data_IF_714708027554
#
_entry.id   IF_714708027554
#
_cell.length_a   1.000
_cell.length_b   1.000
_cell.length_c   1.000
_cell.angle_alpha   90.00
_cell.angle_beta   90.00
_cell.angle_gamma   90.00
#
_symmetry.space_group_name_H-M   'P 1'
#
loop_
_entity.id
_entity.type
_entity.pdbx_description
1 polymer ?
#
# COMPACT_ATOMS: atom_id res chain seq x y z
N UNK A 1 0.70 -15.98 -19.10
CA UNK A 1 1.89 -14.96 -19.31
C UNK A 1 3.18 -14.83 -18.09
N UNK A 2 2.96 -15.69 -17.04
CA UNK A 2 3.77 -16.00 -15.88
C UNK A 2 4.14 -15.07 -15.19
N UNK A 3 2.69 -14.01 -14.70
CA UNK A 3 3.08 -13.12 -14.11
C UNK A 3 2.51 -13.31 -12.40
N UNK A 4 2.52 -12.87 -11.38
CA UNK A 4 1.86 -13.39 -10.53
C UNK A 4 2.13 -11.27 -9.29
N UNK A 5 0.69 -11.19 -9.24
CA UNK A 5 0.37 -9.74 -8.78
C UNK A 5 0.52 -10.17 -6.88
N UNK A 6 1.12 -9.74 -6.35
CA UNK A 6 1.21 -10.04 -4.77
C UNK A 6 0.58 -8.20 -4.53
N UNK A 7 -0.36 -8.51 -3.84
CA UNK A 7 -1.25 -7.62 -2.93
C UNK A 7 -0.37 -7.64 -1.74
N UNK A 8 -0.18 -6.56 -1.42
CA UNK A 8 0.51 -5.84 0.00
C UNK A 8 -1.20 -5.90 0.50
N UNK A 9 -0.94 -6.46 2.16
CA UNK A 9 -1.97 -6.85 3.05
C UNK A 9 -3.18 -5.91 3.11
N UNK A 10 -3.40 -5.09 1.93
CA UNK A 10 -4.65 -3.92 2.04
C UNK A 10 -4.53 -2.91 3.45
N UNK A 11 -3.43 -2.85 3.93
CA UNK A 11 -3.23 -2.00 5.36
C UNK A 11 -2.32 -1.00 5.11
N UNK A 12 -1.26 -1.30 3.90
CA UNK A 12 0.48 -0.83 4.05
C UNK A 12 1.01 -1.71 5.16
N UNK A 13 0.83 -2.36 5.67
CA UNK A 13 1.58 -4.08 5.69
C UNK A 13 2.12 -4.80 4.49
N UNK A 14 4.03 -4.53 4.45
CA UNK A 14 4.14 -5.86 3.72
C UNK A 14 3.73 -7.07 3.83
N UNK A 15 3.94 -7.94 2.72
CA UNK A 15 4.14 -9.59 2.77
C UNK A 15 5.39 -9.79 3.03
N UNK A 16 5.44 -11.25 3.08
CA UNK A 16 6.65 -12.30 3.91
C UNK A 16 7.43 -11.70 1.79
N UNK A 17 8.27 -10.83 1.83
CA UNK A 17 8.35 -10.54 0.73
C UNK A 17 9.57 -11.85 -0.08
N UNK A 18 10.95 -12.15 1.52
CA UNK A 18 11.44 -13.23 0.96
C UNK A 18 10.90 -14.77 0.72
N UNK A 19 9.77 -14.94 1.16
CA UNK A 19 8.73 -16.10 0.54
C UNK A 19 8.40 -15.76 -0.53
N UNK A 20 7.56 -15.00 -1.15
CA UNK A 20 7.27 -14.52 -2.10
C UNK A 20 8.27 -14.71 -3.39
N UNK A 21 9.62 -13.65 -3.31
CA UNK A 21 10.64 -13.64 -4.26
C UNK A 21 11.23 -15.31 -4.31
N UNK A 22 11.46 -15.61 -3.63
CA UNK A 22 11.63 -17.47 -3.46
C UNK A 22 10.97 -18.13 -4.40
N UNK A 23 9.31 -18.05 -4.52
CA UNK A 23 8.62 -18.92 -5.06
C UNK A 23 8.84 -18.24 -6.48
N UNK A 24 8.34 -17.01 -6.55
CA UNK A 24 8.89 -16.75 -8.12
C UNK A 24 10.08 -17.11 -8.69
N UNK A 25 11.18 -16.81 -8.02
CA UNK A 25 12.48 -17.23 -8.44
C UNK A 25 12.38 -19.29 -8.57
N UNK A 26 11.97 -19.96 -8.27
CA UNK A 26 12.12 -20.65 -8.45
C UNK A 26 10.83 -21.53 -9.59
N UNK A 27 9.61 -20.44 -9.82
CA UNK A 27 8.96 -20.72 -10.97
C UNK A 27 9.03 -20.04 -12.42
N UNK A 28 10.27 -19.38 -12.05
CA UNK A 28 10.41 -17.97 -13.23
C UNK A 28 9.31 -16.98 -13.26
N UNK A 29 8.70 -16.46 -12.11
CA UNK A 29 8.05 -15.51 -12.97
C UNK A 29 8.32 -14.36 -12.28
N UNK A 30 7.36 -13.30 -12.89
CA UNK A 30 7.84 -12.08 -12.74
C UNK A 30 7.06 -11.73 -11.46
N UNK A 31 7.16 -10.76 -10.40
CA UNK A 31 6.54 -10.26 -9.32
C UNK A 31 6.24 -8.53 -9.40
N UNK A 32 4.81 -8.06 -9.68
CA UNK A 32 4.75 -6.87 -9.45
C UNK A 32 3.45 -6.55 -7.80
N UNK A 33 4.09 -5.95 -7.42
CA UNK A 33 3.75 -5.76 -5.48
C UNK A 33 2.86 -4.68 -5.93
N UNK A 34 1.48 -4.91 -5.80
CA UNK A 34 0.18 -3.62 -5.36
C UNK A 34 0.45 -3.21 -3.71
N UNK A 35 1.41 -1.63 -3.91
CA UNK A 35 1.53 -0.61 -3.09
C UNK A 35 0.71 0.06 -2.94
N UNK A 36 -0.28 -0.10 -3.38
CA UNK A 36 -1.08 1.09 -3.50
C UNK A 36 -1.33 2.01 -1.78
N UNK A 37 -1.30 1.21 -0.52
CA UNK A 37 -1.53 1.82 0.56
C UNK A 37 -0.19 1.73 0.96
N UNK A 38 1.04 1.46 0.88
CA UNK A 38 2.45 1.04 1.13
C UNK A 38 3.67 2.13 1.06
N UNK A 39 2.88 3.34 0.49
CA UNK A 39 3.86 4.82 0.90
C UNK A 39 4.59 4.49 2.00
N UNK A 40 5.99 4.50 1.83
CA UNK A 40 6.92 4.66 2.74
C UNK A 40 6.64 3.28 3.84
N UNK A 41 6.42 2.58 3.16
CA UNK A 41 6.45 0.69 4.10
C UNK A 41 7.91 0.45 3.66
N UNK A 42 8.54 -0.25 5.00
CA UNK A 42 10.04 -1.15 4.49
C UNK A 42 9.67 -2.31 4.68
N UNK A 43 10.60 -3.34 4.14
CA UNK A 43 11.04 -4.52 4.34
C UNK A 43 12.49 -4.35 4.56
N UNK A 44 12.93 -5.21 5.84
CA UNK A 44 14.26 -5.27 6.07
C UNK A 44 15.39 -4.46 6.14
N UNK A 45 14.56 -2.75 6.14
CA UNK A 45 15.37 -1.64 6.27
C UNK A 45 15.04 -0.92 4.92
N UNK A 46 14.80 -1.64 4.08
CA UNK A 46 14.63 -1.18 2.52
C UNK A 46 13.27 -0.96 2.29
N UNK A 47 13.11 0.52 1.45
CA UNK A 47 11.58 0.64 0.79
C UNK A 47 10.93 -0.33 0.13
N UNK A 48 9.87 -0.65 -0.16
CA UNK A 48 9.07 -1.60 -0.96
C UNK A 48 9.23 -1.38 -1.92
N UNK A 49 9.53 -0.23 -3.09
CA UNK A 49 10.07 0.02 -4.00
C UNK A 49 11.52 -0.67 -4.60
N UNK A 50 12.28 -0.90 -3.95
CA UNK A 50 13.05 -1.70 -3.99
C UNK A 50 12.69 -3.41 -4.27
N UNK A 51 11.96 -3.79 -4.36
CA UNK A 51 11.35 -5.12 -4.56
C UNK A 51 10.63 -5.85 -5.59
N UNK A 52 10.93 -7.21 -5.90
CA UNK A 52 10.08 -7.38 -7.37
C UNK A 52 10.74 -6.80 -8.27
N UNK A 53 10.24 -6.63 -10.06
CA UNK A 53 9.97 -6.29 -10.70
C UNK A 53 9.56 -5.33 -11.17
N UNK A 54 8.48 -4.92 -10.46
CA UNK A 54 7.75 -3.48 -10.52
C UNK A 54 6.91 -3.29 -9.33
N UNK A 55 6.82 -2.26 -9.29
CA UNK A 55 6.00 -1.72 -7.62
C UNK A 55 5.04 -0.43 -8.38
N UNK A 56 3.71 -0.91 -7.52
CA UNK A 56 2.65 0.09 -7.87
C UNK A 56 1.96 1.09 -7.01
N UNK A 57 1.84 2.22 -6.85
CA UNK A 57 1.23 3.06 -5.93
C UNK A 57 0.55 3.73 -6.27
N UNK A 58 -0.76 3.95 -5.61
CA UNK A 58 -2.19 4.80 -5.53
C UNK A 58 -1.88 6.64 -5.27
N UNK A 59 -2.36 7.76 -5.86
CA UNK A 59 -2.45 8.82 -5.56
C UNK A 59 -3.86 9.02 -5.08
N UNK A 60 -4.45 8.17 -4.78
CA UNK A 60 -6.06 8.60 -4.78
C UNK A 60 -6.02 8.99 -3.44
N UNK A 61 -7.06 10.43 -3.43
CA UNK A 61 -7.22 11.46 -2.77
C UNK A 61 -7.14 10.63 -0.76
N UNK A 62 -7.68 9.59 -0.57
CA UNK A 62 -7.85 8.67 0.83
C UNK A 62 -6.14 8.53 1.38
N UNK A 63 -5.25 8.22 0.24
CA UNK A 63 -3.90 7.23 0.33
C UNK A 63 -3.15 8.41 1.13
N UNK A 64 -1.65 7.46 2.06
CA UNK A 64 -1.04 8.68 2.52
C UNK A 64 -0.04 10.02 1.74
N UNK A 65 -0.40 9.25 0.71
CA UNK A 65 -0.07 10.65 -0.38
C UNK A 65 -0.76 10.37 -1.34
N UNK A 66 -1.34 11.29 -1.20
CA UNK A 66 -3.07 11.69 -1.80
C UNK A 66 -2.68 13.21 -2.43
N UNK A 67 -3.30 13.17 -4.47
CA UNK A 67 -2.97 14.07 -4.84
C UNK A 67 -4.21 14.27 -5.36
N UNK A 68 -5.11 13.70 -5.31
CA UNK A 68 -6.95 13.86 -5.60
C UNK A 68 -7.11 11.97 -6.39
N UNK A 69 -6.45 12.28 -7.54
CA UNK A 69 -6.06 11.00 -8.41
C UNK A 69 -5.01 10.99 -8.91
N UNK A 70 -4.28 9.73 -9.45
CA UNK A 70 -2.57 9.49 -10.15
C UNK A 70 -2.21 8.42 -9.12
N UNK A 71 -1.08 8.34 -9.61
CA UNK A 71 -0.62 7.00 -9.51
C UNK A 71 1.16 6.91 -9.68
N UNK A 72 1.92 5.65 -9.21
CA UNK A 72 3.18 5.57 -9.92
C UNK A 72 3.71 4.14 -9.68
N UNK A 73 4.12 3.97 -11.12
CA UNK A 73 5.19 2.37 -10.71
C UNK A 73 6.65 2.68 -10.84
N UNK A 74 7.24 2.04 -9.75
CA UNK A 74 8.93 2.38 -9.90
C UNK A 74 8.90 0.35 -10.68
N UNK A 75 10.42 0.58 -10.99
CA UNK A 75 10.66 -0.63 -12.03
C UNK A 75 11.71 -0.54 -11.92
N UNK A 76 12.30 -2.06 -11.10
CA UNK A 76 14.00 -2.80 -10.71
C UNK A 76 14.30 -3.59 -12.54
N UNK A 77 13.55 -3.57 -12.96
CA UNK A 77 13.87 -4.37 -14.38
C UNK A 77 13.89 -3.37 -15.73
N UNK A 78 14.97 -3.42 -16.12
CA UNK A 78 15.06 -2.50 -16.90
C UNK A 78 14.68 -2.78 -18.23
N UNK A 79 14.10 -4.12 -18.49
CA UNK A 79 13.14 -4.53 -19.56
C UNK A 79 11.91 -4.42 -19.76
N UNK A 80 11.25 -3.82 -18.35
CA UNK A 80 10.33 -3.34 -17.81
C UNK A 80 9.97 -1.80 -18.75
N UNK A 81 10.29 -1.23 -20.28
CA UNK A 81 10.35 0.03 -20.88
C UNK A 81 8.41 0.56 -20.24
N UNK A 82 7.87 0.94 -18.97
CA UNK A 82 6.82 1.10 -18.70
C UNK A 82 6.81 3.03 -19.25
N UNK A 83 7.97 3.37 -19.36
CA UNK A 83 7.89 4.83 -19.22
C UNK A 83 7.37 5.51 -20.91
N UNK A 84 7.45 4.47 -21.94
CA UNK A 84 7.15 5.08 -23.46
C UNK A 84 5.68 4.95 -23.53
N UNK A 85 5.10 3.42 -22.64
CA UNK A 85 3.68 3.19 -22.99
C UNK A 85 3.15 4.43 -21.95
N UNK A 86 3.31 4.84 -20.71
CA UNK A 86 2.78 6.14 -20.21
C UNK A 86 2.78 7.56 -21.34
N UNK A 87 3.60 7.37 -22.46
CA UNK A 87 3.70 8.59 -23.01
C UNK A 87 3.38 7.88 -24.61
N UNK A 88 2.36 7.80 -24.83
CA UNK A 88 1.63 7.38 -26.28
C UNK A 88 2.79 6.05 -27.27
N UNK A 89 3.35 5.71 -26.70
CA UNK A 89 4.31 4.38 -27.42
C UNK A 89 5.78 5.35 -27.96
N UNK A 90 5.96 6.59 -27.36
CA UNK A 90 6.94 7.03 -28.58
C UNK A 90 8.15 7.33 -27.65
N UNK A 91 8.87 6.58 -28.23
CA UNK A 91 10.40 6.65 -28.18
C UNK A 91 11.03 7.68 -28.30
N UNK A 92 11.22 8.74 -29.42
CA UNK A 92 11.41 9.77 -29.80
C UNK A 92 9.93 10.65 -29.94
N UNK A 93 10.41 11.78 -30.33
CA UNK A 93 10.06 12.87 -30.94
C UNK A 93 8.87 12.49 -31.82
N UNK A 94 7.40 12.60 -31.90
CA UNK A 94 6.81 11.94 -33.20
C UNK A 94 7.21 10.42 -33.66
N UNK A 95 7.93 9.98 -32.88
CA UNK A 95 8.14 8.37 -33.34
C UNK A 95 7.31 7.17 -32.15
N UNK A 96 6.07 6.57 -33.33
CA UNK A 96 5.83 5.97 -32.16
C UNK A 96 5.73 3.92 -32.26
N UNK A 97 6.35 3.56 -31.34
CA UNK A 97 6.60 1.72 -32.11
C UNK A 97 5.88 1.20 -31.53
N UNK A 98 5.25 1.84 -30.57
CA UNK A 98 3.80 0.54 -30.01
C UNK A 98 2.76 1.68 -29.79
N UNK A 99 1.70 0.66 -29.07
CA UNK A 99 0.42 1.53 -28.86
C UNK A 99 0.48 1.92 -27.63
N UNK A 100 0.47 3.24 -27.21
CA UNK A 100 0.89 3.61 -25.82
C UNK A 100 -0.45 4.80 -25.14
N UNK A 101 -0.30 5.23 -24.27
CA UNK A 101 -1.52 6.02 -23.48
C UNK A 101 -1.09 7.10 -22.64
N UNK A 102 -1.93 8.54 -22.61
CA UNK A 102 -1.86 9.59 -22.11
C UNK A 102 -1.34 9.43 -20.64
N UNK A 103 -0.91 8.99 -19.98
CA UNK A 103 -0.60 8.95 -18.60
C UNK A 103 -0.03 9.55 -17.16
N UNK A 104 0.53 10.23 -18.39
CA UNK A 104 1.12 11.84 -17.93
C UNK A 104 0.45 12.63 -16.74
N UNK A 105 1.11 12.41 -15.15
CA UNK A 105 0.87 13.25 -14.80
C UNK A 105 0.68 14.48 -14.85
N UNK A 106 -0.34 15.23 -14.32
CA UNK A 106 -0.34 16.84 -14.97
C UNK A 106 -0.15 17.59 -13.72
N UNK A 107 0.74 19.03 -14.18
CA UNK A 107 1.25 19.64 -13.10
C UNK A 107 0.73 19.96 -11.54
N UNK A 108 -0.67 20.23 -11.90
CA UNK A 108 -1.39 20.44 -11.03
C UNK A 108 -1.12 19.49 -9.30
N UNK A 109 -1.57 17.87 -10.16
CA UNK A 109 -1.47 16.80 -9.43
C UNK A 109 0.03 16.81 -9.19
N UNK A 110 1.35 17.00 -10.16
CA UNK A 110 2.57 16.91 -9.33
C UNK A 110 2.65 17.72 -7.93
N UNK A 111 2.18 19.00 -8.22
CA UNK A 111 2.64 20.18 -7.71
C UNK A 111 1.87 19.84 -5.61
N UNK A 112 0.68 19.77 -5.70
CA UNK A 112 -0.18 18.64 -4.78
C UNK A 112 0.99 18.04 -4.29
N UNK A 113 1.86 16.40 -5.25
CA UNK A 113 2.26 15.71 -4.80
C UNK A 113 3.45 16.12 -4.34
N UNK A 114 4.09 16.93 -4.64
CA UNK A 114 5.60 17.68 -3.88
C UNK A 114 5.70 18.02 -3.02
N UNK A 115 4.50 19.15 -2.82
CA UNK A 115 3.60 19.36 -0.97
C UNK A 115 3.49 18.42 -0.24
N UNK A 116 2.78 17.47 -0.71
CA UNK A 116 2.74 16.11 0.27
C UNK A 116 3.73 15.42 0.79
N UNK A 117 5.01 14.95 -0.20
CA UNK A 117 6.61 14.36 0.08
C UNK A 117 6.89 15.33 1.32
N UNK A 118 6.79 16.66 1.51
CA UNK A 118 7.22 17.41 2.63
C UNK A 118 6.89 16.76 4.05
N UNK A 119 5.18 16.19 4.02
CA UNK A 119 5.08 15.99 5.41
C UNK A 119 4.87 14.64 5.38
N UNK A 120 5.30 13.62 4.30
CA UNK A 120 5.00 12.11 4.78
C UNK A 120 5.71 11.15 5.58
N UNK A 121 7.17 11.30 5.61
CA UNK A 121 7.98 10.94 6.58
C UNK A 121 7.10 10.99 7.89
N UNK A 122 7.08 12.68 8.37
CA UNK A 122 6.61 12.77 9.66
C UNK A 122 5.28 12.21 9.82
N UNK A 123 4.02 12.30 9.18
CA UNK A 123 3.08 12.06 9.18
C UNK A 123 3.27 10.24 9.25
N UNK A 124 3.82 9.18 8.08
CA UNK A 124 4.04 8.03 8.66
C UNK A 124 4.34 7.21 10.23
N UNK A 125 5.53 8.33 10.16
CA UNK A 125 5.99 7.84 11.87
C UNK A 125 5.35 8.63 13.10
N UNK A 126 4.09 9.46 12.72
CA UNK A 126 3.14 9.31 13.46
C UNK A 126 2.27 8.37 13.85
N UNK A 127 1.61 8.07 12.17
CA UNK A 127 0.77 7.00 12.12
C UNK A 127 1.35 5.18 12.89
N UNK A 128 2.87 5.33 13.05
CA UNK A 128 3.47 4.23 13.58
C UNK A 128 3.17 4.14 14.86
N UNK A 129 3.57 5.49 15.56
CA UNK A 129 3.36 5.59 16.87
C UNK A 129 2.25 5.33 17.30
N UNK A 130 1.24 5.39 16.90
CA UNK A 130 -0.42 5.58 17.19
C UNK A 130 -0.96 4.22 17.07
N UNK A 131 -0.58 3.05 16.09
CA UNK A 131 -0.14 1.80 15.90
C UNK A 131 0.38 1.05 16.70
N UNK A 132 1.16 1.58 17.78
CA UNK A 132 1.98 0.80 18.64
C UNK A 132 0.97 1.40 19.89
N UNK A 133 0.63 2.68 19.88
CA UNK A 133 -0.53 2.45 21.51
C UNK A 133 -1.36 1.99 21.11
N UNK A 134 -1.74 1.40 19.87
CA UNK A 134 -3.21 0.73 19.98
C UNK A 134 -3.01 -0.46 20.10
N UNK A 135 -1.44 -1.57 19.45
CA UNK A 135 -1.23 -2.58 19.53
C UNK A 135 -1.05 -2.71 21.42
N UNK A 136 -0.60 -1.72 22.13
CA UNK A 136 -0.64 -1.68 23.60
C UNK A 136 -1.79 -1.82 24.61
N UNK A 137 -2.65 -1.45 23.61
CA UNK A 137 -4.03 -1.72 24.41
C UNK A 137 -5.04 -3.12 24.03
N UNK A 138 -4.96 -2.62 22.89
CA UNK A 138 -5.96 -4.04 22.06
C UNK A 138 -5.57 -5.28 22.51
N UNK A 139 -4.18 -5.57 22.69
CA UNK A 139 -3.69 -7.21 23.08
C UNK A 139 -4.40 -7.50 24.64
N UNK A 140 -5.14 -6.54 24.95
CA UNK A 140 -5.71 -6.65 26.32
C UNK A 140 -7.38 -7.09 26.16
N UNK A 141 -7.80 -6.62 24.93
CA UNK A 141 -9.37 -6.93 24.66
C UNK A 141 -9.26 -8.53 24.22
N UNK A 142 -10.38 -9.18 25.15
CA UNK A 142 -10.78 -10.45 24.63
C UNK A 142 -11.49 -10.59 23.38
N UNK A 143 -11.21 -11.02 22.34
CA UNK A 143 -11.76 -11.59 21.14
C UNK A 143 -11.95 -10.10 20.02
N UNK A 144 -10.84 -9.37 20.06
CA UNK A 144 -10.33 -8.38 19.14
C UNK A 144 -9.18 -8.60 18.94
N UNK A 145 -8.57 -8.43 17.56
CA UNK A 145 -7.32 -9.17 17.36
C UNK A 145 -7.06 -8.22 16.53
N UNK A 146 -5.72 -7.39 16.88
CA UNK A 146 -5.18 -6.42 15.65
C UNK A 146 -4.19 -7.23 14.59
N UNK A 147 -4.51 -5.88 13.77
CA UNK A 147 -2.98 -6.88 12.39
C UNK A 147 -1.92 -6.90 13.36
N UNK A 148 -1.18 -7.65 12.76
CA UNK A 148 0.18 -7.93 13.07
C UNK A 148 1.02 -8.02 11.98
N UNK A 149 2.32 -7.12 12.07
CA UNK A 149 3.21 -7.26 11.16
C UNK A 149 4.25 -8.30 10.56
N UNK A 150 4.67 -8.01 9.26
CA UNK A 150 5.29 -9.57 8.91
C UNK A 150 6.42 -9.10 9.19
N UNK A 151 7.33 -9.93 9.87
CA UNK A 151 8.40 -10.33 10.41
C UNK A 151 9.88 -9.30 9.02
N UNK A 152 10.11 -8.35 10.00
CA UNK A 152 11.20 -7.54 9.07
C UNK A 152 10.57 -6.56 8.11
N UNK A 153 9.49 -6.56 8.28
CA UNK A 153 7.96 -5.13 7.67
C UNK A 153 8.45 -4.40 8.89
N UNK A 154 8.35 -2.97 8.39
CA UNK A 154 8.47 -1.67 9.22
C UNK A 154 6.57 -0.98 8.29
N UNK A 155 5.64 -1.12 8.62
CA UNK A 155 4.20 -0.71 7.89
C UNK A 155 3.73 0.43 7.93
N UNK A 156 3.29 0.91 6.70
CA UNK A 156 2.98 2.46 6.60
C UNK A 156 1.96 3.11 7.21
N UNK A 157 1.01 1.79 8.00
CA UNK A 157 -0.44 1.96 8.48
C UNK A 157 -1.31 3.01 7.68
N UNK A 158 -1.29 2.14 6.58
CA UNK A 158 -3.16 3.50 5.97
C UNK A 158 -4.09 3.09 7.08
N UNK A 159 -4.42 1.96 6.97
CA UNK A 159 -5.44 1.10 7.88
C UNK A 159 -4.67 0.68 8.89
N UNK A 160 -5.63 0.76 9.95
CA UNK A 160 -5.41 0.28 11.28
C UNK A 160 -6.87 -0.76 11.39
N UNK A 161 -6.93 -2.05 10.80
CA UNK A 161 -7.81 -2.85 10.77
C UNK A 161 -7.62 -4.40 11.73
N UNK A 162 -8.83 -4.12 12.96
CA UNK A 162 -8.45 -5.21 13.90
C UNK A 162 -10.23 -6.31 12.89
N UNK A 163 -9.70 -7.48 13.47
CA UNK A 163 -10.37 -8.70 13.56
C UNK A 163 -11.17 -8.57 14.80
N UNK A 164 -12.59 -8.98 14.49
CA UNK A 164 -13.28 -9.30 15.92
C UNK A 164 -13.75 -10.45 15.73
N UNK A 165 -13.73 -11.40 16.87
CA UNK A 165 -14.22 -12.84 16.80
C UNK A 165 -15.77 -12.88 17.34
N UNK A 166 -16.62 -13.12 16.85
CA UNK A 166 -17.93 -13.18 16.74
C UNK A 166 -18.31 -14.01 17.65
N UNK A 167 -17.61 -15.21 18.23
CA UNK A 167 -18.02 -15.53 19.48
C UNK A 167 -17.49 -15.04 20.58
N UNK A 168 -16.64 -14.87 20.73
CA UNK A 168 -16.30 -13.94 21.83
C UNK A 168 -17.14 -12.96 22.26
N UNK A 169 -17.55 -12.42 21.50
CA UNK A 169 -18.83 -11.18 21.20
C UNK A 169 -20.17 -11.40 21.94
N UNK A 170 -21.06 -10.41 22.51
CA UNK A 170 -21.99 -10.40 22.78
C UNK A 170 -23.32 -10.10 22.17
N UNK A 171 -22.54 -9.38 20.62
CA UNK A 171 -23.66 -8.53 19.76
C UNK A 171 -22.66 -9.01 18.60
N UNK A 172 -23.36 -8.40 17.15
CA UNK A 172 -23.07 -8.56 15.68
C UNK A 172 -21.80 -7.60 15.86
N UNK A 173 -20.54 -7.64 14.43
CA UNK A 173 -19.91 -7.10 13.86
C UNK A 173 -20.46 -5.62 13.82
N UNK A 174 -21.60 -5.50 13.24
CA UNK A 174 -22.50 -4.29 13.13
C UNK A 174 -22.81 -3.75 14.48
N UNK A 175 -23.40 -4.12 15.27
CA UNK A 175 -23.48 -3.65 16.71
C UNK A 175 -22.37 -3.11 17.12
N UNK A 176 -21.58 -3.75 17.47
CA UNK A 176 -20.32 -3.58 17.54
C UNK A 176 -19.52 -2.50 16.92
N UNK A 177 -19.85 -1.84 15.87
CA UNK A 177 -19.16 -0.81 15.31
C UNK A 177 -19.75 0.54 15.44
N UNK A 178 -21.49 0.27 15.48
CA UNK A 178 -22.47 0.97 15.70
C UNK A 178 -22.54 1.86 17.14
N UNK A 179 -21.92 0.72 18.44
CA UNK A 179 -21.45 0.78 19.75
C UNK A 179 -20.15 1.73 19.50
N UNK A 180 -19.36 1.48 19.16
CA UNK A 180 -18.18 2.41 18.79
C UNK A 180 -18.31 3.52 18.25
N UNK A 181 -19.03 3.70 16.79
CA UNK A 181 -19.25 5.46 16.36
C UNK A 181 -20.32 5.82 17.49
N UNK A 182 -20.73 5.67 18.56
CA UNK A 182 -21.35 6.05 19.57
C UNK A 182 -20.81 6.83 20.57
N UNK A 183 -19.63 6.45 20.80
CA UNK A 183 -18.76 6.87 21.80
C UNK A 183 -17.61 7.81 21.16
N UNK A 184 -17.67 7.84 19.96
CA UNK A 184 -17.08 9.12 19.31
C UNK A 184 -15.75 8.10 18.72
N UNK A 185 -15.91 6.99 18.59
CA UNK A 185 -14.86 6.20 17.85
C UNK A 185 -15.10 5.60 16.83
N UNK A 186 -14.86 6.46 15.58
CA UNK A 186 -15.27 6.32 13.74
C UNK A 186 -14.49 4.86 13.72
N UNK A 187 -15.57 4.08 13.17
CA UNK A 187 -15.00 2.56 12.75
C UNK A 187 -16.02 2.10 11.25
N UNK A 188 -15.45 1.97 10.73
CA UNK A 188 -15.86 1.33 9.60
C UNK A 188 -15.61 -0.11 9.10
N UNK A 189 -16.30 -0.68 8.33
CA UNK A 189 -15.82 -2.42 8.14
C UNK A 189 -15.34 -2.46 6.88
N UNK A 190 -14.09 -2.55 6.80
CA UNK A 190 -13.18 -3.27 5.58
C UNK A 190 -13.84 -4.16 4.80
N UNK A 191 -13.94 -4.29 3.77
CA UNK A 191 -13.76 -5.33 2.83
C UNK A 191 -12.72 -6.37 2.17
#
# INVERSE_FOLDING_TARGET
DGSVEVRDRARGIPVDIDAIEAIAKKHNLKVIYDSAQAHMAEYNGKGIGAFGDACTYSFYATKNLGTGEGGMVTVNNADLAIGFLRSHGETDKYLHESIGFNYRMNDITGAIGLSKLETLKPETNRRRAVADIYASRIDAIDGVHRPVPTKGSNPAWHLYTCRVDLDALTCTRDEFCAALNKEGVPTAVHY
#
